data_IF_003867208355
#
_entry.id   IF_003867208355
#
_cell.length_a   1.000
_cell.length_b   1.000
_cell.length_c   1.000
_cell.angle_alpha   90.00
_cell.angle_beta   90.00
_cell.angle_gamma   90.00
#
_symmetry.space_group_name_H-M   'P 1'
#
loop_
_entity.id
_entity.type
_entity.pdbx_description
1 polymer ?
#
# COMPACT_ATOMS: atom_id res chain seq x y z
N UNK A 1 -22.53 -0.08 -22.54
CA UNK A 1 -23.90 1.49 -22.79
C UNK A 1 -23.38 2.58 -23.34
N UNK A 2 -24.15 2.81 -24.53
CA UNK A 2 -23.63 3.69 -25.45
C UNK A 2 -24.11 4.90 -24.70
N UNK A 3 -22.96 6.25 -24.47
CA UNK A 3 -22.93 7.15 -23.69
C UNK A 3 -23.61 8.49 -24.96
N UNK A 4 -23.58 9.27 -24.60
CA UNK A 4 -23.93 11.07 -25.44
C UNK A 4 -22.95 11.29 -26.10
N UNK A 5 -22.07 11.07 -26.06
CA UNK A 5 -20.62 11.35 -26.73
C UNK A 5 -20.05 9.98 -27.61
N UNK A 6 -20.72 9.13 -27.63
CA UNK A 6 -20.37 8.53 -28.96
C UNK A 6 -19.31 6.88 -27.73
N UNK A 7 -19.31 7.27 -26.67
CA UNK A 7 -18.58 6.54 -25.84
C UNK A 7 -19.52 5.13 -25.15
N UNK A 8 -18.63 3.75 -25.46
CA UNK A 8 -19.23 3.28 -24.95
C UNK A 8 -18.82 2.26 -23.51
N UNK A 9 -19.81 2.41 -22.54
CA UNK A 9 -18.97 1.94 -20.72
C UNK A 9 -19.57 0.29 -21.09
N UNK A 10 -18.31 -0.56 -20.45
CA UNK A 10 -19.05 -1.88 -20.03
C UNK A 10 -18.33 -1.81 -18.71
N UNK A 11 -19.30 -2.49 -17.62
CA UNK A 11 -18.53 -2.84 -16.26
C UNK A 11 -18.56 -4.19 -15.77
N UNK A 12 -17.55 -4.62 -15.05
CA UNK A 12 -17.08 -5.78 -14.54
C UNK A 12 -16.83 -5.80 -13.17
N UNK A 13 -17.26 -6.77 -12.26
CA UNK A 13 -16.66 -6.72 -11.25
C UNK A 13 -15.64 -7.77 -11.03
N UNK A 14 -14.55 -8.05 -10.34
CA UNK A 14 -13.86 -9.14 -10.31
C UNK A 14 -13.05 -9.59 -9.07
N UNK A 15 -12.42 -10.97 -8.95
CA UNK A 15 -12.58 -11.01 -7.40
C UNK A 15 -10.79 -10.82 -7.21
N UNK A 16 -10.36 -10.04 -6.08
CA UNK A 16 -8.77 -10.43 -5.74
C UNK A 16 -8.05 -11.48 -5.64
N UNK A 17 -8.28 -12.79 -5.80
CA UNK A 17 -7.96 -14.29 -5.79
C UNK A 17 -7.05 -14.17 -7.15
N UNK A 18 -5.70 -15.01 -7.76
CA UNK A 18 -5.24 -15.52 -8.59
C UNK A 18 -6.24 -16.22 -9.68
N UNK A 19 -7.49 -16.57 -9.37
CA UNK A 19 -8.67 -17.32 -10.56
C UNK A 19 -8.78 -15.63 -11.15
N UNK A 20 -9.49 -14.68 -9.98
CA UNK A 20 -10.82 -13.26 -10.52
C UNK A 20 -9.38 -12.91 -11.50
N UNK A 21 -8.18 -12.80 -10.93
CA UNK A 21 -7.01 -11.59 -11.16
C UNK A 21 -7.00 -12.02 -13.24
N UNK A 22 -6.92 -13.46 -13.43
CA UNK A 22 -6.73 -14.01 -14.54
C UNK A 22 -8.37 -13.89 -15.31
N UNK A 23 -9.02 -14.14 -14.54
CA UNK A 23 -10.14 -13.81 -15.76
C UNK A 23 -10.43 -12.06 -16.03
N UNK A 24 -9.98 -11.15 -14.76
CA UNK A 24 -9.63 -9.32 -15.43
C UNK A 24 -8.76 -9.42 -16.42
N UNK A 25 -7.62 -10.56 -16.17
CA UNK A 25 -6.33 -9.83 -17.46
C UNK A 25 -7.28 -10.61 -18.75
N UNK A 26 -7.83 -11.42 -18.85
CA UNK A 26 -9.04 -12.29 -20.13
C UNK A 26 -9.24 -11.33 -20.33
N UNK A 27 -10.56 -11.01 -19.85
CA UNK A 27 -11.43 -9.40 -19.90
C UNK A 27 -10.80 -8.41 -20.67
N UNK A 28 -9.77 -7.59 -19.73
CA UNK A 28 -9.32 -6.54 -20.71
C UNK A 28 -8.41 -6.83 -22.14
N UNK A 29 -7.82 -8.28 -22.27
CA UNK A 29 -6.89 -8.30 -23.35
C UNK A 29 -8.53 -8.70 -24.23
N UNK A 30 -9.22 -9.18 -24.02
CA UNK A 30 -10.69 -9.27 -24.98
C UNK A 30 -11.25 -8.24 -25.71
N UNK A 31 -11.23 -7.15 -24.78
CA UNK A 31 -11.78 -5.93 -25.09
C UNK A 31 -10.39 -4.90 -25.46
N UNK A 32 -9.48 -5.71 -26.06
CA UNK A 32 -8.58 -4.89 -26.41
C UNK A 32 -7.75 -3.50 -26.05
N UNK A 33 -7.65 -3.36 -24.43
CA UNK A 33 -7.20 -2.39 -23.29
C UNK A 33 -6.19 -1.71 -23.56
N UNK A 34 -6.00 -0.52 -24.11
CA UNK A 34 -4.08 -0.79 -24.12
C UNK A 34 -4.07 0.35 -22.62
N UNK A 35 -5.00 0.81 -22.08
CA UNK A 35 -4.43 1.91 -20.77
C UNK A 35 -5.32 0.89 -19.75
N UNK A 36 -4.55 0.75 -18.78
CA UNK A 36 -5.30 0.95 -17.04
C UNK A 36 -4.71 1.79 -16.52
N UNK A 37 -5.76 2.45 -15.81
CA UNK A 37 -5.89 3.27 -14.76
C UNK A 37 -6.46 2.71 -13.07
N UNK A 38 -5.54 2.61 -12.55
CA UNK A 38 -6.07 1.81 -10.66
C UNK A 38 -5.29 2.69 -9.57
N UNK A 39 -6.29 3.29 -8.65
CA UNK A 39 -5.78 4.09 -7.64
C UNK A 39 -4.90 3.28 -6.59
N UNK A 40 -3.66 4.20 -6.19
CA UNK A 40 -2.83 3.77 -5.50
C UNK A 40 -3.17 3.88 -3.58
N UNK A 41 -4.33 2.45 -3.57
CA UNK A 41 -5.04 2.59 -2.13
C UNK A 41 -4.10 1.17 -1.48
N UNK A 42 -3.32 1.57 -0.46
CA UNK A 42 -2.45 1.23 0.26
C UNK A 42 -1.78 -0.09 -0.33
N UNK A 43 -1.85 -1.23 0.18
CA UNK A 43 -1.26 -2.58 -0.55
C UNK A 43 -2.37 -2.90 -1.48
N UNK A 44 -3.34 -3.05 -1.67
CA UNK A 44 -4.14 -3.37 -2.42
C UNK A 44 -4.34 -3.09 -4.12
N UNK A 45 -3.38 -2.77 -4.59
CA UNK A 45 -2.83 -2.17 -6.02
C UNK A 45 -2.07 -3.04 -6.46
N UNK A 46 -1.13 -3.49 -5.65
CA UNK A 46 -0.45 -4.49 -6.14
C UNK A 46 -0.32 -6.01 -6.54
N UNK A 47 -1.64 -6.69 -6.30
CA UNK A 47 -1.64 -7.84 -6.74
C UNK A 47 -2.36 -7.70 -8.15
N UNK A 48 -3.18 -6.79 -8.38
CA UNK A 48 -3.63 -6.12 -9.77
C UNK A 48 -2.95 -5.93 -10.33
N UNK A 49 -1.68 -4.75 -9.99
CA UNK A 49 -0.79 -4.44 -10.72
C UNK A 49 -0.09 -5.13 -11.25
N UNK A 50 0.72 -6.25 -10.52
CA UNK A 50 1.64 -7.33 -10.78
C UNK A 50 1.03 -8.39 -11.76
N UNK A 51 -0.44 -8.48 -11.67
CA UNK A 51 -0.97 -9.44 -12.87
C UNK A 51 -0.62 -8.79 -14.09
N UNK A 52 -1.05 -7.67 -14.15
CA UNK A 52 -1.06 -7.00 -15.22
C UNK A 52 0.00 -7.09 -15.95
N UNK A 53 0.91 -6.69 -15.29
CA UNK A 53 2.41 -5.92 -15.56
C UNK A 53 2.60 -6.93 -16.81
N UNK A 54 3.07 -6.34 -17.77
CA UNK A 54 3.60 -6.99 -19.05
C UNK A 54 2.55 -7.83 -20.09
N UNK A 55 1.40 -7.81 -19.40
CA UNK A 55 0.50 -7.78 -19.90
C UNK A 55 -0.37 -6.58 -20.81
N UNK A 56 -0.38 -5.16 -20.13
CA UNK A 56 -1.57 -4.62 -20.42
C UNK A 56 0.12 -3.45 -21.33
N UNK A 57 -0.11 -2.57 -22.17
CA UNK A 57 0.52 -1.59 -22.55
C UNK A 57 0.92 -0.57 -21.84
N UNK A 58 -0.15 0.20 -21.07
CA UNK A 58 -0.32 1.05 -20.45
C UNK A 58 -0.79 0.92 -19.46
N UNK A 59 0.30 0.90 -17.99
CA UNK A 59 -0.30 0.76 -16.38
C UNK A 59 -0.38 1.89 -15.44
N UNK A 60 -1.59 2.60 -15.82
CA UNK A 60 -1.46 3.27 -14.51
C UNK A 60 -1.46 3.24 -13.52
N UNK A 61 -0.50 3.79 -12.41
CA UNK A 61 -0.39 3.85 -11.23
C UNK A 61 -0.83 5.39 -10.23
N UNK A 62 -1.91 5.69 -9.96
CA UNK A 62 -2.98 7.25 -9.86
C UNK A 62 -2.76 7.66 -8.58
N UNK A 63 -1.96 8.31 -7.97
CA UNK A 63 -2.48 9.15 -6.33
C UNK A 63 -3.51 9.79 -6.19
N UNK A 64 -4.20 8.93 -5.55
CA UNK A 64 -5.57 9.39 -4.52
C UNK A 64 -5.93 10.50 -4.59
N UNK A 65 -4.68 11.23 -4.37
CA UNK A 65 -4.96 12.82 -4.36
C UNK A 65 -5.08 13.50 -5.52
N UNK A 66 -4.91 13.42 -6.46
CA UNK A 66 -5.02 13.78 -7.88
C UNK A 66 -6.26 13.34 -8.69
N UNK A 67 -6.66 11.94 -8.01
CA UNK A 67 -8.05 11.53 -8.04
C UNK A 67 -9.02 12.58 -7.37
N UNK A 68 -9.48 13.54 -7.24
CA UNK A 68 -10.25 14.34 -6.59
C UNK A 68 -11.23 13.22 -6.02
N UNK A 69 -11.93 13.51 -4.68
CA UNK A 69 -12.95 12.69 -4.78
C UNK A 69 -13.88 13.26 -4.51
N UNK A 70 -14.78 13.14 -5.56
CA UNK A 70 -16.18 13.50 -5.57
C UNK A 70 -16.98 13.57 -4.69
N UNK A 71 -17.72 14.68 -3.87
CA UNK A 71 -18.63 14.09 -2.64
C UNK A 71 -19.66 13.51 -3.31
N UNK A 72 -20.20 12.47 -3.28
CA UNK A 72 -21.09 11.84 -2.99
C UNK A 72 -21.00 10.11 -3.94
N UNK A 73 -19.64 9.98 -4.25
CA UNK A 73 -19.22 8.32 -4.60
C UNK A 73 -19.67 7.41 -3.28
N UNK A 74 -20.06 6.07 -3.66
CA UNK A 74 -20.23 5.29 -2.64
C UNK A 74 -20.05 3.86 -3.04
N UNK A 75 -19.47 3.64 -3.93
CA UNK A 75 -19.42 2.09 -4.26
C UNK A 75 -18.16 2.40 -5.34
N UNK A 76 -17.36 1.06 -5.20
CA UNK A 76 -15.63 0.84 -5.78
C UNK A 76 -16.62 0.59 -7.37
N UNK A 77 -17.25 0.38 -8.11
CA UNK A 77 -17.92 0.51 -9.17
C UNK A 77 -17.48 2.06 -9.80
N UNK A 78 -18.53 2.70 -9.07
CA UNK A 78 -18.71 4.11 -9.15
C UNK A 78 -17.56 4.89 -9.67
N UNK A 79 -16.08 4.39 -8.54
CA UNK A 79 -15.15 5.35 -8.22
C UNK A 79 -14.07 4.33 -9.52
N UNK A 80 -14.29 3.44 -10.25
CA UNK A 80 -13.82 2.68 -10.85
C UNK A 80 -13.94 3.29 -12.57
N UNK A 81 -15.07 3.57 -12.75
CA UNK A 81 -15.87 4.09 -13.93
C UNK A 81 -15.02 5.70 -13.82
N UNK A 82 -14.88 6.35 -12.79
CA UNK A 82 -14.50 7.87 -12.84
C UNK A 82 -12.67 7.62 -12.99
N UNK A 83 -12.33 7.40 -12.62
CA UNK A 83 -10.88 6.95 -13.12
C UNK A 83 -10.74 6.55 -14.60
N UNK A 84 -11.60 5.55 -14.80
CA UNK A 84 -11.40 5.34 -16.18
C UNK A 84 -11.66 6.64 -16.96
N UNK A 85 -12.71 7.77 -16.73
CA UNK A 85 -13.13 8.62 -17.34
C UNK A 85 -12.04 9.48 -17.31
N UNK A 86 -11.26 9.99 -16.22
CA UNK A 86 -10.45 10.88 -15.92
C UNK A 86 -9.61 10.69 -16.63
N UNK A 87 -9.25 9.66 -16.46
CA UNK A 87 -7.68 8.66 -17.65
C UNK A 87 -7.86 8.80 -18.82
N UNK A 88 -8.66 8.65 -19.47
CA UNK A 88 -8.71 8.71 -20.89
C UNK A 88 -8.91 10.29 -21.44
N UNK A 89 -9.37 11.06 -20.52
CA UNK A 89 -9.10 12.65 -20.57
C UNK A 89 -8.12 13.19 -20.19
N UNK A 90 -6.76 12.28 -19.77
CA UNK A 90 -5.43 12.44 -19.42
C UNK A 90 -5.35 13.85 -18.38
N UNK A 91 -6.56 13.88 -17.46
CA UNK A 91 -6.77 14.64 -16.54
C UNK A 91 -5.96 14.09 -14.65
N UNK A 92 -5.27 13.09 -15.04
CA UNK A 92 -4.26 12.10 -14.18
C UNK A 92 -3.15 11.80 -14.44
N UNK A 93 -1.77 11.77 -14.12
CA UNK A 93 -0.57 11.64 -14.37
C UNK A 93 -0.45 10.30 -13.28
N UNK A 94 0.15 9.26 -14.21
CA UNK A 94 0.89 8.05 -13.25
C UNK A 94 2.24 7.75 -12.58
N UNK A 95 1.66 7.45 -11.62
CA UNK A 95 2.64 7.86 -10.21
C UNK A 95 3.85 6.79 -11.02
N UNK A 96 5.05 7.06 -10.56
CA UNK A 96 6.50 6.02 -11.01
C UNK A 96 6.57 4.59 -9.98
N UNK A 97 5.89 3.43 -11.11
CA UNK A 97 6.17 2.41 -10.29
C UNK A 97 7.87 1.84 -10.43
N UNK A 98 8.43 1.54 -9.63
CA UNK A 98 9.88 0.91 -9.89
C UNK A 98 9.40 -0.80 -9.99
N UNK A 99 10.78 -0.81 -11.17
CA UNK A 99 10.96 -2.00 -11.24
C UNK A 99 11.47 -3.13 -10.53
N UNK A 100 10.73 -4.27 -10.57
CA UNK A 100 10.83 -5.80 -9.45
C UNK A 100 11.88 -5.69 -8.11
N UNK A 101 12.88 -5.61 -9.17
CA UNK A 101 14.08 -5.78 -7.89
C UNK A 101 14.56 -4.81 -6.82
N UNK A 102 13.92 -3.08 -7.88
CA UNK A 102 14.22 -2.05 -6.98
C UNK A 102 12.69 -1.96 -5.88
N UNK A 103 11.40 -3.13 -5.86
CA UNK A 103 10.08 -2.88 -5.13
C UNK A 103 10.21 -3.99 -4.03
N UNK A 104 11.14 -5.03 -4.43
CA UNK A 104 11.60 -5.83 -3.27
C UNK A 104 12.86 -5.18 -2.43
N UNK A 105 13.75 -4.64 -3.10
CA UNK A 105 14.52 -4.03 -2.15
C UNK A 105 13.92 -2.85 -1.10
N UNK A 106 13.15 -2.24 -1.82
CA UNK A 106 12.08 -1.06 -0.85
C UNK A 106 10.95 -2.14 0.27
N UNK A 107 10.62 -3.19 -0.10
CA UNK A 107 9.70 -3.43 0.72
C UNK A 107 10.50 -4.24 2.28
N UNK A 108 12.08 -4.63 1.58
CA UNK A 108 12.54 -4.99 2.91
C UNK A 108 13.18 -4.06 3.50
N UNK A 109 13.78 -3.11 3.09
CA UNK A 109 14.28 -1.42 3.79
C UNK A 109 12.96 -0.69 4.63
N UNK A 110 12.07 -1.15 3.82
CA UNK A 110 11.08 -0.07 4.97
C UNK A 110 10.56 -1.14 6.53
N UNK A 111 10.61 -2.72 5.65
CA UNK A 111 10.16 -3.30 6.76
C UNK A 111 11.08 -2.76 7.65
N UNK A 112 12.62 -2.83 7.90
CA UNK A 112 13.14 -3.18 8.53
C UNK A 112 13.16 -1.85 9.48
N UNK A 113 12.65 -0.74 8.09
CA UNK A 113 12.57 0.69 9.38
C UNK A 113 11.13 0.49 10.17
N UNK A 114 10.09 0.10 9.41
CA UNK A 114 9.58 -0.22 10.94
C UNK A 114 9.82 -1.03 11.96
N UNK A 115 10.62 -1.88 11.69
CA UNK A 115 11.11 -2.52 12.89
C UNK A 115 12.01 -1.66 13.45
N UNK A 116 12.93 -1.02 13.48
CA UNK A 116 13.68 -0.38 14.17
C UNK A 116 12.65 0.68 14.62
N UNK A 117 12.16 1.32 14.38
CA UNK A 117 11.20 2.30 15.10
C UNK A 117 10.00 1.41 15.48
N UNK A 118 9.28 0.47 15.47
CA UNK A 118 8.85 -0.13 17.03
C UNK A 118 10.03 -0.62 18.18
N UNK A 119 11.24 -0.94 17.49
CA UNK A 119 11.90 -1.53 18.86
C UNK A 119 12.48 0.02 19.47
N UNK A 120 12.75 1.02 18.72
CA UNK A 120 12.30 2.31 19.73
C UNK A 120 11.41 2.55 20.51
N UNK A 121 10.49 2.53 20.05
CA UNK A 121 9.24 2.70 20.73
C UNK A 121 8.84 1.84 21.83
N UNK A 122 9.38 0.46 21.78
CA UNK A 122 9.35 -0.41 22.51
C UNK A 122 10.04 -0.30 23.82
N UNK A 123 11.22 0.08 23.73
CA UNK A 123 12.24 0.91 24.38
C UNK A 123 11.72 1.78 25.54
N UNK A 124 11.43 2.81 24.95
CA UNK A 124 10.80 3.74 25.76
C UNK A 124 9.74 3.41 26.61
N UNK A 125 8.75 2.48 25.88
CA UNK A 125 7.84 2.24 26.53
C UNK A 125 8.06 1.28 28.10
N UNK A 126 9.46 0.07 27.86
CA UNK A 126 9.54 -0.54 28.90
C UNK A 126 10.72 0.75 29.87
N UNK A 127 11.31 1.71 29.17
CA UNK A 127 11.92 2.96 29.92
C UNK A 127 10.67 3.20 30.96
N UNK A 128 9.50 3.58 30.60
CA UNK A 128 8.38 4.60 31.41
C UNK A 128 7.60 3.46 32.64
N UNK A 129 7.37 1.79 32.17
CA UNK A 129 7.43 0.96 33.24
C UNK A 129 8.36 0.80 34.46
N UNK A 130 9.34 0.43 34.07
CA UNK A 130 10.56 0.81 35.24
C UNK A 130 10.53 2.05 35.88
N UNK A 131 10.65 3.24 35.26
CA UNK A 131 10.32 4.69 36.17
C UNK A 131 9.38 4.56 37.33
N UNK A 132 7.90 4.37 36.18
CA UNK A 132 7.20 4.19 36.95
C UNK A 132 6.75 3.03 38.71
N UNK A 133 7.56 2.16 38.32
CA UNK A 133 7.90 1.20 39.23
C UNK A 133 9.33 1.68 39.93
N UNK A 134 9.61 2.91 40.07
CA UNK A 134 10.87 3.58 40.82
C UNK A 134 11.93 3.17 40.44
N UNK A 135 12.14 2.04 38.94
CA UNK A 135 13.85 1.61 39.16
C UNK A 135 14.11 2.41 37.69
N UNK A 136 15.25 3.68 38.09
CA UNK A 136 15.79 4.65 36.80
C UNK A 136 16.89 3.81 36.18
N UNK A 137 16.75 2.94 35.39
CA UNK A 137 17.83 2.29 34.52
C UNK A 137 18.78 3.09 33.98
N UNK A 138 18.06 4.49 33.70
CA UNK A 138 19.40 5.58 32.80
C UNK A 138 20.32 6.10 34.00
N UNK A 139 19.87 6.03 34.90
CA UNK A 139 20.89 6.70 36.22
C UNK A 139 22.07 5.73 36.21
N UNK A 140 22.44 3.88 35.67
CA UNK A 140 23.28 3.46 36.28
C UNK A 140 23.64 2.94 34.76
N UNK A 141 23.01 3.09 33.81
CA UNK A 141 22.92 2.48 32.21
C UNK A 141 23.37 3.08 31.01
N UNK A 142 24.32 3.06 30.42
CA UNK A 142 24.29 4.26 28.89
C UNK A 142 23.31 4.06 28.55
N UNK A 143 22.34 2.55 28.00
CA UNK A 143 21.29 2.61 27.43
C UNK A 143 20.29 1.62 28.28
N UNK A 144 19.53 2.10 28.14
CA UNK A 144 18.11 1.55 28.58
C UNK A 144 17.78 -0.10 28.29
N UNK A 145 18.13 -0.06 27.28
CA UNK A 145 17.99 -1.85 26.51
C UNK A 145 19.43 -2.45 25.84
N UNK A 146 20.16 -2.50 27.05
CA UNK A 146 21.29 -3.43 26.88
C UNK A 146 21.22 -4.78 27.46
N UNK A 147 22.41 -6.02 27.59
CA UNK A 147 23.04 -7.16 28.23
C UNK A 147 22.63 -7.02 29.51
N UNK A 148 23.45 -6.33 30.23
CA UNK A 148 22.94 -6.02 31.57
C UNK A 148 21.91 -4.97 32.19
N UNK A 149 21.23 -4.41 31.11
CA UNK A 149 19.76 -3.78 31.72
C UNK A 149 19.09 -5.17 31.48
N UNK A 150 19.30 -5.85 30.96
CA UNK A 150 18.28 -7.35 31.03
C UNK A 150 18.13 -8.31 31.97
N UNK A 151 19.70 -8.27 32.35
CA UNK A 151 20.44 -8.65 33.62
C UNK A 151 19.95 -8.59 34.87
N UNK A 152 19.31 -7.30 35.09
CA UNK A 152 19.32 -6.38 36.08
C UNK A 152 18.09 -6.61 36.41
N UNK A 153 16.94 -6.45 35.06
CA UNK A 153 15.40 -6.26 34.92
C UNK A 153 15.34 -7.92 35.43
N UNK A 154 15.85 -8.67 34.96
CA UNK A 154 15.67 -10.38 35.02
C UNK A 154 16.15 -10.69 36.70
N UNK A 155 16.75 -10.51 37.06
CA UNK A 155 17.23 -10.64 38.62
C UNK A 155 16.13 -9.62 39.73
N UNK A 156 15.23 -8.79 39.15
CA UNK A 156 14.57 -7.82 39.99
C UNK A 156 12.75 -8.62 40.47
N UNK A 157 12.77 -9.01 38.84
CA UNK A 157 11.60 -9.49 38.37
C UNK A 157 11.40 -11.37 39.16
N UNK A 158 12.69 -11.77 39.68
CA UNK A 158 12.58 -12.60 40.55
C UNK A 158 12.06 -12.99 41.99
#
# INVERSE_FOLDING_TARGET
MRGPDGIETSKGSFATTRAGLVELASYLSEAQVDTVAMEATGVYWKPVYYALEGLVHELWLCNAQHVKNVPGRKTDLSDAEWLADVAAHGMVRPSLVPPPEIRELRDVTRYRKTQVDARAKEIQRLEKVLQDAGIKLTSVASKVWSSTSREIIEAHCR
#
